data_IF_231144322938
#
_entry.id   IF_231144322938
#
_cell.length_a   1.000
_cell.length_b   1.000
_cell.length_c   1.000
_cell.angle_alpha   90.00
_cell.angle_beta   90.00
_cell.angle_gamma   90.00
#
_symmetry.space_group_name_H-M   'P 1'
#
loop_
_entity.id
_entity.type
_entity.pdbx_description
1 polymer ?
#
# COMPACT_ATOMS: atom_id res chain seq x y z
N UNK A 1 -18.69 5.22 6.83
CA UNK A 1 -18.25 5.66 7.20
C UNK A 1 -17.35 4.63 6.20
N UNK A 2 -15.63 5.05 5.36
CA UNK A 2 -14.78 4.02 5.21
C UNK A 2 -14.12 3.38 6.18
N UNK A 3 -14.02 1.93 6.60
CA UNK A 3 -13.54 1.08 7.38
C UNK A 3 -12.39 1.10 7.07
N UNK A 4 -11.31 1.41 7.89
CA UNK A 4 -9.67 1.17 7.54
C UNK A 4 -8.47 2.28 7.69
N UNK A 5 -7.13 1.95 7.33
CA UNK A 5 -6.53 2.95 7.30
C UNK A 5 -6.30 3.82 5.83
N UNK A 6 -6.84 5.27 6.21
CA UNK A 6 -6.60 5.80 4.86
C UNK A 6 -4.87 5.97 4.33
N UNK A 7 -5.37 5.83 3.07
CA UNK A 7 -3.47 6.18 2.18
C UNK A 7 -3.99 6.98 0.94
N UNK A 8 -2.94 7.44 1.11
CA UNK A 8 -2.66 8.52 -0.31
C UNK A 8 -2.85 7.55 -1.65
N UNK A 9 -3.72 7.60 -2.32
CA UNK A 9 -3.49 6.54 -3.38
C UNK A 9 -2.69 6.99 -4.27
N UNK A 10 -1.66 8.51 -4.17
CA UNK A 10 -0.27 8.16 -5.28
C UNK A 10 0.60 7.86 -4.43
N UNK A 11 0.62 7.12 -3.12
CA UNK A 11 1.70 6.58 -1.85
C UNK A 11 1.43 4.93 -2.47
N UNK A 12 0.38 4.27 -3.20
CA UNK A 12 -0.01 3.06 -3.40
C UNK A 12 0.49 2.60 -4.64
N UNK A 13 1.19 1.52 -4.62
CA UNK A 13 2.28 1.63 -6.21
C UNK A 13 2.40 -0.14 -6.04
N UNK A 14 2.27 -0.37 -7.74
CA UNK A 14 2.59 -2.04 -8.14
C UNK A 14 4.01 -2.03 -8.77
N UNK A 15 4.57 -2.81 -7.71
CA UNK A 15 6.05 -3.94 -8.45
C UNK A 15 5.73 -4.55 -9.83
N UNK A 16 6.77 -4.73 -10.31
CA UNK A 16 6.82 -5.60 -11.61
C UNK A 16 6.36 -6.62 -11.59
N UNK A 17 6.71 -7.31 -10.52
CA UNK A 17 6.15 -8.58 -10.23
C UNK A 17 4.57 -8.57 -9.93
N UNK A 18 4.15 -7.63 -9.68
CA UNK A 18 2.46 -7.74 -9.25
C UNK A 18 2.21 -6.93 -7.85
N UNK A 19 3.17 -6.89 -7.35
CA UNK A 19 2.75 -6.55 -5.71
C UNK A 19 2.87 -5.51 -5.61
N UNK A 20 1.72 -5.12 -4.33
CA UNK A 20 1.08 -3.63 -4.57
C UNK A 20 1.74 -3.40 -2.86
N UNK A 21 2.96 -2.22 -3.13
CA UNK A 21 3.38 -1.50 -1.97
C UNK A 21 2.98 0.15 -1.68
N UNK A 22 3.11 0.17 0.18
CA UNK A 22 2.84 1.63 0.08
C UNK A 22 4.07 2.43 0.05
N UNK A 23 4.32 3.23 -0.77
CA UNK A 23 5.66 4.46 -0.53
C UNK A 23 5.24 4.93 0.86
N UNK A 24 6.08 4.77 1.89
CA UNK A 24 6.09 5.13 3.30
C UNK A 24 7.65 6.01 3.64
N UNK A 25 8.17 6.41 2.47
CA UNK A 25 9.37 7.88 2.41
C UNK A 25 10.82 6.73 2.58
N UNK A 26 11.30 7.68 2.31
CA UNK A 26 13.03 7.30 2.63
C UNK A 26 13.74 6.11 1.89
N UNK A 27 12.74 5.29 0.76
CA UNK A 27 13.07 4.71 0.47
C UNK A 27 12.82 2.82 0.72
N UNK A 28 11.59 2.88 1.63
CA UNK A 28 10.75 2.27 2.49
C UNK A 28 9.70 1.69 2.33
N UNK A 29 9.23 0.54 1.65
CA UNK A 29 7.73 0.26 1.12
C UNK A 29 7.31 -0.65 1.99
N UNK A 30 5.95 -0.76 1.94
CA UNK A 30 5.29 -1.48 2.72
C UNK A 30 4.87 -2.29 2.26
N UNK A 31 5.04 -3.91 2.07
CA UNK A 31 4.57 -4.81 1.06
C UNK A 31 2.85 -4.71 1.85
N UNK A 32 1.76 -4.79 0.62
CA UNK A 32 0.57 -4.76 1.74
C UNK A 32 -0.43 -6.40 1.90
N UNK A 33 0.23 -7.13 1.18
CA UNK A 33 0.21 -8.68 1.48
C UNK A 33 1.08 -9.41 2.74
N UNK A 34 2.41 -9.06 3.02
CA UNK A 34 2.58 -9.55 3.97
C UNK A 34 2.88 -8.44 5.20
N UNK A 35 2.74 -7.63 5.30
CA UNK A 35 3.01 -6.33 6.32
C UNK A 35 4.60 -5.90 6.59
N UNK A 36 5.33 -6.58 5.60
CA UNK A 36 6.80 -6.02 6.01
C UNK A 36 7.35 -4.86 5.18
N UNK A 37 8.06 -4.50 6.23
CA UNK A 37 8.95 -3.10 5.56
C UNK A 37 10.06 -3.52 4.53
N UNK A 38 9.87 -2.99 3.16
CA UNK A 38 11.14 -3.60 2.18
C UNK A 38 11.87 -2.39 1.48
N UNK A 39 13.14 -2.55 1.52
CA UNK A 39 13.58 -1.60 0.20
C UNK A 39 13.48 -1.68 -1.30
N UNK A 40 13.14 -1.39 -1.73
CA UNK A 40 12.39 -1.36 -3.27
C UNK A 40 13.20 -0.04 -3.99
N UNK A 41 14.18 -1.15 -5.55
CA UNK A 41 14.76 0.13 -6.31
C UNK A 41 13.64 0.79 -7.05
N UNK A 42 13.93 2.29 -7.44
CA UNK A 42 13.16 2.74 -8.21
C UNK A 42 12.65 1.92 -9.93
N UNK A 43 13.71 1.39 -9.84
CA UNK A 43 13.62 0.67 -11.47
C UNK A 43 12.61 -0.79 -11.16
N UNK A 44 12.04 -0.91 -9.93
CA UNK A 44 11.24 -2.57 -9.55
C UNK A 44 9.66 -1.45 -9.47
N UNK A 45 9.78 -0.18 -9.34
CA UNK A 45 8.43 0.08 -9.30
C UNK A 45 7.79 0.43 -10.57
N UNK A 46 6.59 -0.31 -10.79
CA UNK A 46 5.96 0.36 -12.05
C UNK A 46 5.30 1.24 -12.04
N UNK A 47 4.09 1.47 -11.89
CA UNK A 47 3.85 2.43 -11.66
C UNK A 47 2.37 2.69 -10.42
N UNK A 48 2.11 3.75 -10.29
CA UNK A 48 0.56 3.78 -9.49
C UNK A 48 -0.42 2.86 -9.42
N UNK A 49 -1.07 2.39 -8.59
CA UNK A 49 -2.08 1.39 -8.86
C UNK A 49 -3.38 1.73 -9.50
N UNK A 50 -3.97 1.12 -9.79
CA UNK A 50 -4.62 1.30 -11.07
C UNK A 50 -6.73 0.64 -10.29
N UNK A 51 -7.40 0.81 -11.21
CA UNK A 51 -8.73 0.68 -10.47
C UNK A 51 -8.98 -0.79 -10.27
N UNK A 52 -8.71 -1.31 -11.63
CA UNK A 52 -8.71 -3.13 -11.00
C UNK A 52 -8.14 -3.57 -10.31
N UNK A 53 -6.84 -2.81 -9.94
CA UNK A 53 -6.04 -3.84 -8.91
C UNK A 53 -7.02 -3.51 -7.57
N UNK A 54 -7.62 -2.00 -7.64
CA UNK A 54 -7.97 -1.70 -6.18
C UNK A 54 -9.22 -2.76 -6.25
N UNK A 55 -10.38 -2.35 -6.98
CA UNK A 55 -11.15 -3.53 -7.26
C UNK A 55 -10.69 -5.04 -6.96
N UNK A 56 -9.71 -5.53 -7.50
CA UNK A 56 -8.98 -6.62 -7.00
C UNK A 56 -9.08 -6.91 -5.13
N UNK A 57 -8.06 -6.12 -4.92
CA UNK A 57 -7.91 -5.90 -3.16
C UNK A 57 -8.97 -5.57 -2.67
N UNK A 58 -10.08 -5.12 -2.92
CA UNK A 58 -11.15 -5.02 -2.80
C UNK A 58 -12.31 -6.31 -2.58
N UNK A 59 -12.08 -6.52 -3.55
CA UNK A 59 -12.62 -8.26 -3.57
C UNK A 59 -12.07 -9.36 -2.70
N UNK A 60 -10.75 -9.28 -2.36
CA UNK A 60 -9.94 -10.16 -1.29
C UNK A 60 -9.86 -9.74 -0.05
N UNK A 61 -10.85 -8.69 0.44
CA UNK A 61 -10.85 -7.90 1.50
C UNK A 61 -9.97 -7.24 1.99
N UNK A 62 -8.81 -6.92 1.56
CA UNK A 62 -7.63 -5.71 1.61
C UNK A 62 -8.02 -4.18 2.01
N UNK A 63 -8.71 -4.18 1.01
CA UNK A 63 -9.29 -2.63 0.70
C UNK A 63 -10.80 -2.67 1.36
N UNK A 64 -11.39 -1.93 2.09
CA UNK A 64 -13.06 -1.57 2.03
C UNK A 64 -13.37 -0.51 1.05
N UNK A 65 -12.44 0.65 1.11
CA UNK A 65 -13.29 1.26 0.20
C UNK A 65 -11.87 2.63 -0.83
N UNK A 66 -12.41 2.56 -1.86
CA UNK A 66 -11.24 4.13 -2.55
C UNK A 66 -11.85 4.73 -3.19
N UNK A 67 -10.98 5.82 -3.36
CA UNK A 67 -11.87 6.71 -4.48
C UNK A 67 -10.67 7.27 -5.22
N UNK A 68 -10.73 8.70 -5.97
CA UNK A 68 -9.54 9.12 -7.07
C UNK A 68 -8.13 9.93 -5.52
N UNK A 69 -8.40 9.94 -4.73
CA UNK A 69 -7.27 10.21 -3.49
C UNK A 69 -7.26 9.41 -2.61
N UNK A 70 -7.44 8.42 -2.15
CA UNK A 70 -7.28 7.95 -1.18
C UNK A 70 -8.27 6.10 -1.48
N UNK A 71 -7.11 5.29 -0.59
CA UNK A 71 -7.35 4.05 -0.56
C UNK A 71 -7.33 3.54 1.14
N UNK A 72 -8.57 2.99 1.74
CA UNK A 72 -8.90 2.63 2.53
C UNK A 72 -8.60 0.96 2.62
N UNK A 73 -7.08 0.93 3.73
CA UNK A 73 -6.73 -0.58 3.66
C UNK A 73 -7.17 -1.25 5.31
N UNK A 74 -7.79 -2.32 4.90
CA UNK A 74 -8.09 -3.16 6.25
C UNK A 74 -7.04 -3.88 6.40
N UNK A 75 -6.03 -3.51 8.23
CA UNK A 75 -5.46 -4.46 8.92
C UNK A 75 -3.79 -4.04 8.37
N UNK A 76 -3.90 -3.19 7.73
CA UNK A 76 -1.97 -2.74 7.79
C UNK A 76 -1.52 -2.95 9.19
N UNK A 77 -0.74 -3.57 9.11
CA UNK A 77 0.30 -3.68 10.33
C UNK A 77 1.01 -2.30 10.87
N UNK A 78 0.74 -1.87 12.21
CA UNK A 78 0.53 -0.92 13.02
C UNK A 78 2.21 -0.89 13.07
N UNK A 79 2.76 0.92 12.49
CA UNK A 79 4.39 0.44 12.00
C UNK A 79 5.43 0.10 13.02
N UNK A 80 6.32 -0.74 12.48
CA UNK A 80 7.24 -0.35 14.12
C UNK A 80 7.84 0.42 14.29
N UNK A 81 7.10 1.32 15.20
CA UNK A 81 7.30 2.49 16.01
C UNK A 81 8.99 2.23 16.11
N UNK A 82 9.95 3.14 15.58
CA UNK A 82 11.37 3.42 15.40
C UNK A 82 11.68 3.90 16.89
N UNK A 83 11.68 3.08 18.24
CA UNK A 83 12.37 2.69 19.17
C UNK A 83 13.99 4.06 19.08
N UNK A 84 13.66 5.18 19.47
CA UNK A 84 14.27 6.28 19.43
C UNK A 84 15.17 6.28 20.92
N UNK A 85 16.58 5.49 20.73
CA UNK A 85 17.56 5.49 21.63
C UNK A 85 17.88 6.83 20.73
#
# INVERSE_FOLDING_TARGET
>A
MPVGTPINRQWVLVLRDGTVVIDWGGGQFLDINTGDMRTCSEFEISLHIQDDELDHLKSTGQVSSYNNAMVYFLGLPDRPLRTID
#
